data_IF_879877552175
#
_entry.id   IF_879877552175
#
_cell.length_a   1.000
_cell.length_b   1.000
_cell.length_c   1.000
_cell.angle_alpha   90.00
_cell.angle_beta   90.00
_cell.angle_gamma   90.00
#
_symmetry.space_group_name_H-M   'P 1'
#
loop_
_entity.id
_entity.type
_entity.pdbx_description
1 polymer ?
#
# COMPACT_ATOMS: atom_id res chain seq x y z
N UNK A 1 -33.90 -16.21 -7.65
CA UNK A 1 -33.77 -16.10 -6.41
C UNK A 1 -32.45 -15.41 -5.97
N UNK A 2 -31.63 -15.06 -7.17
CA UNK A 2 -30.71 -13.91 -6.99
C UNK A 2 -31.27 -12.16 -7.09
N UNK A 3 -32.54 -12.01 -8.02
CA UNK A 3 -32.81 -11.15 -7.78
C UNK A 3 -34.04 -10.59 -6.49
N UNK A 4 -34.42 -11.81 -5.59
CA UNK A 4 -35.30 -11.42 -4.86
C UNK A 4 -34.39 -11.22 -3.61
N UNK A 5 -33.03 -11.35 -3.39
CA UNK A 5 -32.64 -10.83 -2.11
C UNK A 5 -32.01 -9.52 -2.69
N UNK A 6 -31.97 -8.92 -3.46
CA UNK A 6 -31.92 -7.27 -3.94
C UNK A 6 -32.89 -6.47 -3.74
N UNK A 7 -33.87 -6.74 -3.00
CA UNK A 7 -34.89 -5.74 -3.26
C UNK A 7 -35.08 -4.82 -2.07
N UNK A 8 -34.41 -3.54 -2.91
CA UNK A 8 -34.15 -2.56 -1.89
C UNK A 8 -32.77 -2.40 -1.24
N UNK A 9 -32.03 -3.21 -1.71
CA UNK A 9 -30.54 -3.14 -1.04
C UNK A 9 -29.80 -3.13 -2.36
N UNK A 10 -28.96 -1.66 -2.22
CA UNK A 10 -27.98 -1.48 -3.04
C UNK A 10 -26.53 -2.30 -2.57
N UNK A 11 -25.41 -2.61 -3.87
CA UNK A 11 -24.55 -3.23 -2.74
C UNK A 11 -23.57 -2.24 -4.10
N UNK A 12 -22.26 -1.82 -3.29
CA UNK A 12 -21.74 -0.97 -3.79
C UNK A 12 -20.05 -1.21 -3.58
N UNK A 13 -19.76 -2.25 -4.28
CA UNK A 13 -18.72 -2.65 -3.95
C UNK A 13 -17.07 -2.09 -4.76
N UNK A 14 -16.31 -1.99 -4.25
CA UNK A 14 -15.05 -1.00 -4.60
C UNK A 14 -13.75 -2.34 -4.55
N UNK A 15 -13.07 -2.33 -5.81
CA UNK A 15 -11.96 -3.08 -5.85
C UNK A 15 -11.01 -1.86 -6.08
N UNK A 16 -9.47 -2.22 -5.38
CA UNK A 16 -8.15 -1.03 -5.52
C UNK A 16 -7.26 -2.22 -5.37
N UNK A 17 -6.55 -2.07 -6.68
CA UNK A 17 -5.63 -2.93 -7.11
C UNK A 17 -4.22 -2.32 -7.61
N UNK A 18 -3.25 -2.18 -7.18
CA UNK A 18 -1.73 -1.65 -8.10
C UNK A 18 -0.57 -2.47 -7.91
N UNK A 19 -0.29 -2.25 -8.79
CA UNK A 19 1.45 -2.87 -8.73
C UNK A 19 2.46 -2.42 -7.99
N UNK A 20 3.18 -3.40 -7.35
CA UNK A 20 3.94 -2.57 -5.93
C UNK A 20 5.29 -1.68 -6.83
N UNK A 21 5.44 -0.78 -6.61
CA UNK A 21 6.42 0.65 -6.76
C UNK A 21 7.72 -0.10 -6.69
N UNK A 22 8.38 0.14 -7.76
CA UNK A 22 10.04 -0.06 -7.69
C UNK A 22 10.81 0.49 -6.31
N UNK A 23 11.83 0.33 -5.28
CA UNK A 23 12.71 1.07 -4.73
C UNK A 23 13.94 0.21 -4.47
N UNK A 24 14.91 0.85 -4.05
CA UNK A 24 16.03 0.98 -3.78
C UNK A 24 16.76 0.80 -2.66
N UNK A 25 17.28 -0.30 -2.15
CA UNK A 25 17.55 -0.12 -0.22
C UNK A 25 19.03 -0.11 -0.01
N UNK A 26 19.38 0.78 0.76
CA UNK A 26 20.13 1.59 1.11
C UNK A 26 21.11 0.77 2.70
N UNK A 27 22.05 0.73 2.60
CA UNK A 27 22.95 0.26 3.78
C UNK A 27 23.31 1.45 4.68
N UNK A 28 23.43 1.26 6.11
CA UNK A 28 24.07 1.53 7.00
C UNK A 28 25.19 1.90 7.42
N UNK A 29 25.67 3.16 7.58
CA UNK A 29 27.23 3.28 7.38
C UNK A 29 27.50 3.92 6.51
N UNK A 30 29.34 4.35 6.56
CA UNK A 30 30.05 4.80 5.97
C UNK A 30 31.14 3.77 5.33
N UNK A 31 31.69 4.36 4.13
CA UNK A 31 33.33 3.69 4.21
C UNK A 31 34.27 3.56 5.10
N UNK A 32 34.44 2.52 5.56
CA UNK A 32 35.62 2.40 6.56
C UNK A 32 37.12 2.98 6.02
N UNK A 33 37.87 3.16 7.18
CA UNK A 33 38.93 3.50 7.20
C UNK A 33 39.83 2.12 6.99
N UNK A 34 40.41 2.33 5.24
CA UNK A 34 41.39 0.78 5.56
C UNK A 34 42.57 1.03 5.26
N UNK A 35 43.81 0.53 5.94
CA UNK A 35 45.13 0.91 6.18
C UNK A 35 45.53 2.44 6.48
N UNK A 36 44.71 3.12 7.42
CA UNK A 36 45.05 4.59 7.93
C UNK A 36 44.37 5.31 6.37
N UNK A 37 43.64 5.07 5.22
CA UNK A 37 43.04 5.76 4.03
C UNK A 37 41.71 6.00 4.05
N UNK A 38 41.08 7.05 4.83
CA UNK A 38 39.72 7.55 5.30
C UNK A 38 39.12 8.10 3.77
N UNK A 39 37.68 7.95 3.94
CA UNK A 39 36.85 8.36 2.77
C UNK A 39 37.17 10.02 3.07
N UNK A 40 37.19 10.93 1.89
CA UNK A 40 36.76 12.05 2.34
C UNK A 40 35.52 12.57 2.69
N UNK A 41 34.69 12.11 2.81
CA UNK A 41 33.05 12.00 3.20
C UNK A 41 32.38 11.05 3.20
N UNK A 42 31.30 11.37 3.32
CA UNK A 42 30.03 10.28 3.85
C UNK A 42 30.07 8.85 2.32
N UNK A 43 28.72 8.16 3.24
CA UNK A 43 28.62 6.85 2.35
C UNK A 43 29.00 6.00 1.87
N UNK A 44 28.91 4.56 1.08
CA UNK A 44 29.58 3.76 0.66
C UNK A 44 30.76 3.97 0.17
N UNK A 45 30.82 4.87 -0.65
CA UNK A 45 32.01 4.90 -1.18
C UNK A 45 33.24 6.75 -0.88
N UNK A 46 32.73 6.72 0.45
CA UNK A 46 33.24 7.92 1.27
C UNK A 46 33.77 9.34 0.32
N UNK A 47 32.64 9.31 -0.66
CA UNK A 47 32.62 10.29 -1.36
C UNK A 47 31.75 11.09 -1.18
N UNK A 48 30.58 11.25 0.03
CA UNK A 48 30.10 12.02 0.07
C UNK A 48 28.37 11.96 -0.72
N UNK A 49 28.43 10.50 -1.30
CA UNK A 49 27.18 10.32 -1.67
C UNK A 49 26.16 9.41 -1.51
N UNK A 50 25.81 8.43 -2.22
CA UNK A 50 24.85 7.36 -2.09
C UNK A 50 25.12 6.47 -0.64
N UNK A 51 24.38 5.83 -0.19
CA UNK A 51 24.36 4.57 0.58
C UNK A 51 23.96 3.75 -0.25
N UNK A 52 23.43 3.84 -1.33
CA UNK A 52 23.00 2.19 -2.05
C UNK A 52 24.37 1.58 -2.37
N UNK A 53 24.50 0.64 -2.04
CA UNK A 53 25.63 -0.92 -2.90
C UNK A 53 25.92 -0.38 -3.98
N UNK A 54 27.10 -0.52 -4.56
CA UNK A 54 27.55 -0.05 -5.96
C UNK A 54 26.99 -0.96 -6.92
N UNK A 55 27.13 -2.40 -6.25
CA UNK A 55 26.41 -3.22 -7.68
C UNK A 55 25.08 -3.33 -7.26
N UNK A 56 24.35 -2.56 -7.42
CA UNK A 56 22.58 -2.81 -7.31
C UNK A 56 22.32 -1.66 -7.84
N UNK A 57 21.35 -2.01 -8.97
CA UNK A 57 20.82 -1.46 -9.64
C UNK A 57 19.77 0.47 -8.96
N UNK A 58 19.71 1.45 -9.20
CA UNK A 58 18.24 2.01 -9.01
C UNK A 58 17.07 1.05 -8.77
N UNK A 59 16.12 1.59 -8.06
CA UNK A 59 14.74 0.54 -8.08
C UNK A 59 15.07 -0.75 -8.67
N UNK A 60 16.05 -1.45 -8.22
CA UNK A 60 16.54 -2.89 -8.48
C UNK A 60 15.77 -4.19 -7.75
N UNK A 61 14.60 -3.38 -7.08
CA UNK A 61 13.60 -3.99 -5.96
C UNK A 61 12.19 -3.86 -6.33
N UNK A 62 11.50 -4.10 -5.99
CA UNK A 62 9.94 -4.28 -6.06
C UNK A 62 8.74 -4.62 -4.97
N UNK A 63 8.29 -3.68 -4.65
CA UNK A 63 7.15 -4.23 -3.69
C UNK A 63 6.12 -5.03 -4.15
N UNK A 64 5.50 -5.81 -3.04
CA UNK A 64 4.53 -6.78 -3.37
C UNK A 64 3.53 -5.62 -3.74
N UNK A 65 2.45 -6.55 -4.78
CA UNK A 65 1.39 -6.19 -4.77
C UNK A 65 0.15 -5.42 -4.39
N UNK A 66 -0.53 -4.19 -3.80
CA UNK A 66 -1.55 -4.39 -3.31
C UNK A 66 -2.90 -4.37 -3.89
N UNK A 67 -3.74 -5.17 -3.50
CA UNK A 67 -5.18 -5.14 -3.46
C UNK A 67 -5.85 -4.91 -2.38
N UNK A 68 -7.13 -4.12 -2.33
CA UNK A 68 -8.27 -4.15 -1.54
C UNK A 68 -9.17 -4.06 -2.23
N UNK A 69 -10.07 -4.58 -1.08
CA UNK A 69 -11.91 -4.85 -1.26
C UNK A 69 -12.53 -4.15 -0.38
N UNK A 70 -13.30 -3.20 -0.38
CA UNK A 70 -14.25 -2.67 0.35
C UNK A 70 -15.73 -2.58 -0.24
N UNK A 71 -16.77 -2.84 0.53
CA UNK A 71 -18.05 -2.91 0.33
C UNK A 71 -19.02 -2.25 1.36
N UNK A 72 -19.91 -1.06 -0.02
CA UNK A 72 -20.83 -0.89 0.85
C UNK A 72 -22.25 -1.58 0.43
N UNK A 73 -22.76 -1.60 1.62
CA UNK A 73 -24.59 -1.95 1.89
C UNK A 73 -25.69 -0.88 2.61
N UNK A 74 -27.03 -1.11 0.98
CA UNK A 74 -27.65 0.17 2.09
C UNK A 74 -28.88 -0.89 1.69
N UNK A 75 -29.92 -0.25 2.12
CA UNK A 75 -31.38 -0.64 2.54
C UNK A 75 -32.24 0.46 2.86
N UNK A 76 -32.87 0.79 1.79
CA UNK A 76 -34.10 1.46 1.96
C UNK A 76 -35.12 1.05 2.84
N UNK A 77 -35.96 1.52 3.39
CA UNK A 77 -37.17 1.24 3.84
C UNK A 77 -38.05 2.41 3.69
N UNK A 78 -38.95 2.06 3.16
CA UNK A 78 -40.52 3.00 3.17
C UNK A 78 -41.44 2.65 4.62
N UNK A 79 -41.70 3.72 5.64
CA UNK A 79 -42.02 2.99 6.49
C UNK A 79 -43.50 4.03 7.02
N UNK A 80 -43.18 4.95 6.17
CA UNK A 80 -44.88 5.47 5.74
C UNK A 80 -44.94 6.38 4.46
N UNK A 81 -45.85 6.87 3.72
CA UNK A 81 -46.68 7.66 2.78
C UNK A 81 -45.55 8.16 2.09
N UNK A 82 -44.84 9.75 3.22
CA UNK A 82 -44.08 10.08 3.32
C UNK A 82 -42.75 9.86 3.94
N UNK A 83 -42.33 8.57 4.66
CA UNK A 83 -41.29 8.76 5.92
C UNK A 83 -40.06 7.60 4.81
N UNK A 84 -38.63 7.99 4.11
CA UNK A 84 -38.30 7.18 3.87
C UNK A 84 -36.84 6.48 4.96
N UNK A 85 -36.16 5.79 5.20
CA UNK A 85 -35.81 5.26 6.12
C UNK A 85 -34.53 4.57 5.64
N UNK A 86 -33.57 5.08 5.46
CA UNK A 86 -32.10 4.27 4.97
C UNK A 86 -31.31 3.83 5.82
N UNK A 87 -30.91 2.25 5.64
CA UNK A 87 -29.55 1.66 6.49
C UNK A 87 -28.17 1.80 5.98
N UNK A 88 -26.99 2.19 6.14
CA UNK A 88 -26.15 1.77 5.71
C UNK A 88 -25.17 1.13 6.14
N UNK A 89 -23.84 0.20 5.84
CA UNK A 89 -22.79 -0.40 6.62
C UNK A 89 -21.87 -0.22 5.55
N UNK A 90 -20.68 -0.49 5.80
CA UNK A 90 -19.40 -0.04 5.22
C UNK A 90 -18.74 -1.25 5.91
N UNK A 91 -17.54 -1.93 4.88
CA UNK A 91 -16.81 -2.68 5.34
C UNK A 91 -15.73 -2.53 4.69
N UNK A 92 -14.48 -2.25 5.69
CA UNK A 92 -13.31 -1.86 4.90
C UNK A 92 -12.26 -2.53 4.59
N UNK A 93 -11.28 -2.87 3.83
CA UNK A 93 -10.85 -4.41 3.40
C UNK A 93 -11.39 -5.85 4.37
N UNK A 94 -12.12 -5.98 3.45
CA UNK A 94 -13.32 -7.00 3.74
C UNK A 94 -12.50 -8.31 4.00
N UNK A 95 -12.10 -8.33 2.79
CA UNK A 95 -10.94 -9.69 2.50
C UNK A 95 -9.70 -10.02 3.88
N UNK A 96 -9.45 -8.60 4.42
CA UNK A 96 -8.41 -9.03 5.75
C UNK A 96 -6.90 -9.04 4.42
N UNK A 97 -6.50 -8.63 3.71
CA UNK A 97 -5.63 -8.38 2.77
C UNK A 97 -5.15 -7.50 3.58
N UNK A 98 -3.78 -7.99 3.57
CA UNK A 98 -2.11 -7.57 4.08
C UNK A 98 -1.92 -6.31 3.21
N UNK A 99 -2.11 -4.87 2.67
CA UNK A 99 -1.40 -4.06 1.78
C UNK A 99 -0.41 -3.74 2.52
N UNK A 100 0.81 -3.75 1.97
CA UNK A 100 2.63 -3.13 1.97
C UNK A 100 1.84 -1.78 1.22
N UNK A 101 2.01 -0.58 2.10
CA UNK A 101 2.23 0.58 1.30
C UNK A 101 3.41 1.38 1.07
N UNK A 102 4.44 0.78 2.05
CA UNK A 102 6.10 1.20 2.29
C UNK A 102 6.79 0.29 2.29
N UNK A 103 8.29 0.72 2.62
CA UNK A 103 9.73 -0.28 2.64
C UNK A 103 10.14 0.85 3.48
N UNK A 104 10.78 0.68 4.35
CA UNK A 104 11.76 0.95 5.32
C UNK A 104 13.14 0.41 4.47
N UNK A 105 14.10 1.33 4.01
CA UNK A 105 14.96 1.31 3.56
C UNK A 105 16.15 1.41 3.97
N UNK A 106 16.07 1.67 5.10
CA UNK A 106 17.53 1.61 6.03
C UNK A 106 17.52 1.07 6.91
#
# INVERSE_FOLDING_TARGET
MFKELLNGFTISPLVAASAGAPYTPLIQGNAPTINGVKGVSTGVLGAGGTNRPPFIGANAFTMPRTTNFDLRLEKGFNIWEKVKFTLTGDAFNLLNHTNFTGVDTQ
#
